data_IF_925369545403
#
_entry.id   IF_925369545403
#
_cell.length_a   1.000
_cell.length_b   1.000
_cell.length_c   1.000
_cell.angle_alpha   90.00
_cell.angle_beta   90.00
_cell.angle_gamma   90.00
#
_symmetry.space_group_name_H-M   'P 1'
#
loop_
_entity.id
_entity.type
_entity.pdbx_description
1 polymer ?
#
# COMPACT_ATOMS: atom_id res chain seq x y z
N UNK A 1 3.84 16.46 1.12
CA UNK A 1 4.61 15.63 0.69
C UNK A 1 4.49 15.25 2.28
N UNK A 2 4.84 13.51 1.65
CA UNK A 2 5.04 12.19 3.17
C UNK A 2 6.55 12.20 2.69
N UNK A 3 7.36 12.51 3.58
CA UNK A 3 9.11 12.07 3.85
C UNK A 3 9.59 11.25 4.46
N UNK A 4 10.45 10.75 4.34
CA UNK A 4 11.48 9.48 5.03
C UNK A 4 10.34 8.23 5.33
N UNK A 5 10.38 7.64 4.45
CA UNK A 5 9.87 6.45 4.30
C UNK A 5 10.14 5.98 5.15
N UNK A 6 9.93 5.41 6.61
CA UNK A 6 10.56 4.31 7.82
C UNK A 6 9.90 3.08 8.06
N UNK A 7 9.05 2.73 7.48
CA UNK A 7 8.55 1.37 7.61
C UNK A 7 7.39 1.24 6.14
N UNK A 8 7.54 -0.39 5.96
CA UNK A 8 6.21 -0.79 5.70
C UNK A 8 6.23 -2.13 6.16
N UNK A 9 4.31 -2.02 6.43
CA UNK A 9 4.25 -2.98 7.31
C UNK A 9 2.88 -3.63 6.22
N UNK A 10 2.81 -5.09 5.81
CA UNK A 10 2.09 -5.71 5.67
C UNK A 10 1.37 -6.50 6.78
N UNK A 11 -0.22 -6.73 5.88
CA UNK A 11 -1.02 -7.31 7.01
C UNK A 11 -1.61 -8.68 6.31
N UNK A 12 -1.29 -9.97 6.39
CA UNK A 12 -2.50 -10.54 5.53
C UNK A 12 -3.15 -11.54 6.48
N UNK A 13 -3.93 -12.10 6.23
CA UNK A 13 -4.89 -12.85 6.97
C UNK A 13 -4.34 -13.85 7.53
N UNK A 14 -4.83 -14.39 8.55
CA UNK A 14 -4.74 -15.36 9.63
C UNK A 14 -4.85 -16.27 9.08
N UNK A 15 -5.82 -16.66 8.61
CA UNK A 15 -6.40 -18.18 8.44
C UNK A 15 -5.99 -18.57 6.61
N UNK A 16 -5.12 -17.30 6.04
CA UNK A 16 -4.61 -17.18 4.57
C UNK A 16 -3.15 -16.33 4.68
N UNK A 17 -2.02 -16.77 5.36
CA UNK A 17 -0.52 -15.35 5.21
C UNK A 17 -0.91 -15.21 3.56
N UNK A 18 -0.93 -16.01 2.74
CA UNK A 18 -0.57 -15.51 1.16
C UNK A 18 -2.11 -14.40 1.11
N UNK A 19 -2.81 -13.38 1.29
CA UNK A 19 -3.79 -12.93 1.21
C UNK A 19 -3.48 -11.72 1.91
N UNK A 20 -2.74 -10.59 1.24
CA UNK A 20 -2.44 -9.52 2.09
C UNK A 20 -3.76 -8.53 1.57
N UNK A 21 -3.80 -8.00 2.96
CA UNK A 21 -5.18 -7.40 3.30
C UNK A 21 -5.36 -5.72 3.36
N UNK A 22 -3.88 -5.51 3.79
CA UNK A 22 -3.41 -4.17 3.68
C UNK A 22 -2.33 -3.76 3.68
N UNK A 23 -1.59 -2.82 3.56
CA UNK A 23 -0.53 -2.05 3.64
C UNK A 23 -0.07 -1.21 4.29
N UNK A 24 0.78 -0.70 5.36
CA UNK A 24 0.76 0.55 5.90
C UNK A 24 2.05 0.86 5.59
N UNK A 25 2.28 2.59 5.16
CA UNK A 25 3.29 3.29 5.33
C UNK A 25 3.61 4.03 6.45
N UNK A 26 4.80 3.68 6.90
CA UNK A 26 4.97 4.57 7.89
C UNK A 26 5.59 5.96 7.67
N UNK A 27 5.32 7.24 7.72
CA UNK A 27 6.51 8.40 7.16
C UNK A 27 6.86 9.15 8.27
N UNK A 28 7.72 10.09 8.23
CA UNK A 28 8.09 10.87 9.01
C UNK A 28 6.71 11.92 9.75
N UNK A 29 5.90 11.89 8.42
CA UNK A 29 4.60 12.96 9.21
C UNK A 29 3.42 12.30 9.49
N UNK A 30 3.61 10.95 9.39
CA UNK A 30 2.41 9.97 9.50
C UNK A 30 1.97 8.57 9.44
N UNK A 31 1.15 7.83 9.12
CA UNK A 31 0.67 6.93 8.54
C UNK A 31 -0.34 6.44 7.61
N UNK A 32 0.21 6.06 6.28
CA UNK A 32 -0.55 5.83 4.90
C UNK A 32 -1.33 4.42 5.46
N UNK A 33 -2.78 3.83 5.34
CA UNK A 33 -2.95 2.96 5.26
C UNK A 33 -3.55 2.73 3.79
N UNK A 34 -3.53 1.43 3.75
CA UNK A 34 -4.04 0.80 2.19
C UNK A 34 -4.67 -0.05 3.07
N UNK A 35 -6.50 -0.21 2.61
CA UNK A 35 -7.07 -1.66 2.81
C UNK A 35 -8.08 -1.96 1.59
N UNK A 36 -8.21 -3.29 1.24
CA UNK A 36 -9.39 -3.81 0.59
C UNK A 36 -11.05 -3.92 1.59
N UNK A 37 -11.63 -3.45 1.05
CA UNK A 37 -13.21 -4.14 1.37
C UNK A 37 -12.88 -5.49 0.81
N UNK A 38 -13.69 -6.38 1.66
CA UNK A 38 -13.53 -8.10 1.49
C UNK A 38 -14.99 -7.77 0.77
N UNK A 39 -15.95 -6.86 0.44
CA UNK A 39 -17.25 -7.28 0.03
C UNK A 39 -18.01 -6.76 -1.15
N UNK A 40 -17.03 -6.12 -1.91
CA UNK A 40 -16.79 -5.08 -3.06
C UNK A 40 -15.71 -5.10 -3.61
N UNK A 41 -14.74 -5.55 -3.49
CA UNK A 41 -13.03 -5.52 -3.77
C UNK A 41 -12.25 -3.82 -4.04
N UNK A 42 -13.12 -3.40 -3.05
CA UNK A 42 -12.08 -1.62 -3.56
C UNK A 42 -11.81 -1.77 -2.42
N UNK A 43 -10.60 -0.63 -2.90
CA UNK A 43 -9.70 -0.13 -1.57
C UNK A 43 -10.16 1.04 -1.09
N UNK A 44 -9.83 1.19 0.11
CA UNK A 44 -10.08 2.49 1.47
C UNK A 44 -8.55 2.81 1.93
N UNK A 45 -8.50 3.90 1.47
CA UNK A 45 -7.43 4.65 1.84
C UNK A 45 -7.42 5.35 3.22
N UNK A 46 -6.65 5.61 4.09
CA UNK A 46 -6.52 6.00 5.19
C UNK A 46 -5.02 6.85 5.56
N UNK A 47 -5.00 7.95 6.04
CA UNK A 47 -4.28 8.80 6.31
C UNK A 47 -4.30 9.50 7.94
N UNK A 48 -3.42 9.74 8.76
CA UNK A 48 -3.14 9.79 9.88
C UNK A 48 -2.10 10.10 10.48
N UNK A 49 -1.52 11.23 10.76
CA UNK A 49 -0.54 11.99 11.69
C UNK A 49 0.14 11.67 12.32
N UNK A 50 -0.55 10.99 13.47
CA UNK A 50 -0.53 11.17 14.92
C UNK A 50 -0.05 9.47 15.31
N UNK A 51 -0.88 8.85 14.57
CA UNK A 51 -1.18 7.21 15.34
C UNK A 51 -0.95 6.20 13.66
N UNK A 52 -0.94 4.99 14.32
CA UNK A 52 -1.37 4.19 13.06
C UNK A 52 -2.91 3.70 13.06
N UNK A 53 -3.25 4.10 11.81
CA UNK A 53 -5.37 4.11 11.23
C UNK A 53 -5.47 2.60 11.95
N UNK A 54 -6.22 2.51 12.48
CA UNK A 54 -7.44 1.06 13.13
C UNK A 54 -7.93 0.25 11.62
N UNK A 55 -7.32 -0.99 11.51
CA UNK A 55 -7.81 -1.74 10.66
C UNK A 55 -9.47 -1.69 10.71
N UNK A 56 -10.45 -1.27 9.25
CA UNK A 56 -11.76 -1.45 9.15
C UNK A 56 -11.92 -2.96 8.75
N UNK A 57 -13.19 -2.73 8.38
CA UNK A 57 -13.33 -4.20 7.42
C UNK A 57 -13.71 -5.43 8.35
N UNK A 58 -12.76 -5.71 9.62
CA UNK A 58 -12.49 -6.86 10.11
C UNK A 58 -11.53 -7.97 9.42
N UNK A 59 -10.48 -7.29 9.22
CA UNK A 59 -9.35 -8.47 9.48
C UNK A 59 -8.69 -8.28 10.52
N UNK A 60 -9.83 -9.21 11.63
CA UNK A 60 -9.78 -9.64 13.17
C UNK A 60 -8.91 -10.11 13.34
N UNK A 61 -8.93 -11.39 12.24
CA UNK A 61 -7.58 -12.40 12.68
C UNK A 61 -6.15 -11.88 10.90
N UNK A 62 -5.44 -10.62 11.52
CA UNK A 62 -4.39 -10.48 10.83
C UNK A 62 -3.06 -9.87 10.88
N UNK A 63 -2.21 -10.44 10.71
CA UNK A 63 -0.57 -10.85 11.75
C UNK A 63 -0.16 -10.08 9.99
N UNK A 64 0.89 -9.07 10.95
CA UNK A 64 2.39 -8.93 10.14
C UNK A 64 3.01 -9.66 9.30
N UNK A 65 3.37 -9.68 8.52
CA UNK A 65 3.60 -10.60 7.56
C UNK A 65 5.34 -10.00 7.00
N UNK A 66 6.60 -10.88 6.86
CA UNK A 66 7.65 -10.11 6.57
C UNK A 66 7.46 -9.44 5.32
N UNK A 67 8.04 -7.96 5.58
CA UNK A 67 7.98 -7.05 4.65
C UNK A 67 9.17 -7.51 3.16
N UNK A 68 8.56 -8.14 2.34
CA UNK A 68 9.26 -8.76 1.43
C UNK A 68 11.17 -7.97 0.88
N UNK A 69 11.89 -8.42 0.22
CA UNK A 69 12.84 -7.60 0.10
C UNK A 69 12.84 -6.91 -0.71
N UNK A 70 11.83 -6.21 -1.32
CA UNK A 70 11.41 -5.45 -2.27
C UNK A 70 11.50 -4.04 -1.84
N UNK A 71 10.82 -4.36 -0.72
CA UNK A 71 10.91 -2.87 -0.02
C UNK A 71 11.66 -2.29 1.03
N UNK A 72 12.96 -2.91 0.91
CA UNK A 72 14.24 -2.74 1.49
C UNK A 72 14.85 -1.66 0.87
N UNK A 73 14.72 -1.44 -0.37
CA UNK A 73 15.34 -0.37 -1.29
C UNK A 73 14.68 1.07 -0.89
N UNK A 74 13.53 1.12 -0.30
CA UNK A 74 12.40 1.83 -0.55
C UNK A 74 12.71 2.65 0.94
N UNK A 75 13.05 2.37 1.92
CA UNK A 75 13.22 3.07 3.31
C UNK A 75 14.34 4.37 3.19
N UNK A 76 13.31 5.40 3.40
CA UNK A 76 14.27 6.86 3.18
C UNK A 76 14.00 7.78 1.87
N UNK A 77 12.73 6.83 1.08
CA UNK A 77 12.14 7.65 0.25
C UNK A 77 10.79 8.26 0.46
N UNK A 78 10.64 9.44 -0.75
CA UNK A 78 9.44 10.19 -0.26
C UNK A 78 8.36 10.32 -1.43
N UNK A 79 7.53 10.32 -0.75
CA UNK A 79 6.41 10.00 -1.97
C UNK A 79 6.19 11.56 -2.99
N UNK A 80 6.38 11.43 -3.72
CA UNK A 80 6.21 11.96 -4.89
C UNK A 80 4.51 12.25 -5.29
N UNK A 81 3.64 11.47 -5.71
CA UNK A 81 2.19 11.63 -5.90
C UNK A 81 1.75 9.71 -5.09
N UNK A 82 0.13 10.06 -5.14
CA UNK A 82 -0.58 9.05 -4.63
C UNK A 82 -1.70 9.09 -5.29
N UNK A 83 -2.14 7.91 -6.22
CA UNK A 83 -3.41 7.78 -6.54
C UNK A 83 -4.10 6.92 -6.31
N UNK A 84 -5.78 6.86 -5.80
CA UNK A 84 -6.52 5.93 -5.78
C UNK A 84 -7.10 5.87 -7.56
N UNK A 85 -7.50 4.42 -8.24
CA UNK A 85 -7.77 4.65 -9.77
C UNK A 85 -8.90 3.65 -9.14
N UNK A 86 -9.88 4.02 -10.47
CA UNK A 86 -11.01 3.40 -10.80
C UNK A 86 -11.49 2.53 -11.82
N UNK A 87 -11.92 1.99 -12.12
CA UNK A 87 -12.48 0.84 -13.09
C UNK A 87 -13.25 1.12 -13.79
N UNK A 88 -13.55 0.41 -14.44
CA UNK A 88 -14.56 0.85 -15.82
C UNK A 88 -16.10 0.59 -15.40
N UNK A 89 -16.32 0.29 -14.09
CA UNK A 89 -17.49 0.27 -13.36
C UNK A 89 -17.55 1.33 -12.17
N UNK A 90 -16.70 2.19 -12.14
CA UNK A 90 -16.73 2.67 -11.08
C UNK A 90 -16.34 2.87 -9.57
N UNK A 91 -15.80 1.16 -9.70
CA UNK A 91 -15.01 1.39 -7.96
C UNK A 91 -13.77 1.73 -7.93
N UNK A 92 -13.18 1.89 -6.90
CA UNK A 92 -12.09 2.17 -6.70
C UNK A 92 -10.87 0.87 -6.13
N UNK A 93 -10.88 0.44 -7.60
CA UNK A 93 -10.14 -0.94 -7.11
C UNK A 93 -8.77 -1.07 -7.29
N UNK A 94 -7.88 0.00 -7.46
CA UNK A 94 -6.53 0.23 -6.81
C UNK A 94 -6.38 1.37 -6.22
N UNK A 95 -4.67 1.41 -5.84
CA UNK A 95 -4.09 2.07 -5.07
C UNK A 95 -2.89 1.99 -5.81
N UNK A 96 -1.89 3.54 -6.24
CA UNK A 96 -0.48 3.55 -6.62
C UNK A 96 0.23 4.68 -6.07
N UNK A 97 1.78 4.38 -5.18
CA UNK A 97 2.18 5.67 -5.27
C UNK A 97 3.64 5.12 -5.95
N UNK A 98 4.32 6.35 -5.70
CA UNK A 98 5.37 6.82 -6.36
C UNK A 98 6.38 7.38 -5.11
N UNK A 99 7.58 6.54 -5.12
CA UNK A 99 8.52 6.98 -3.97
C UNK A 99 9.76 6.86 -4.58
N UNK A 100 10.77 8.44 -3.86
CA UNK A 100 11.65 8.65 -5.19
C UNK A 100 12.76 9.22 -4.14
N UNK A 101 13.87 9.09 -3.93
CA UNK A 101 15.04 9.29 -4.16
C UNK A 101 16.27 10.53 -4.89
N UNK A 102 16.70 11.46 -4.82
CA UNK A 102 16.80 12.31 -5.83
C UNK A 102 17.98 11.40 -7.05
N UNK A 103 17.89 10.56 -7.01
CA UNK A 103 18.69 9.53 -7.79
C UNK A 103 18.10 7.88 -8.68
N UNK A 104 16.39 7.88 -7.99
CA UNK A 104 15.64 6.74 -8.05
C UNK A 104 14.48 7.02 -7.81
N UNK A 105 13.45 6.23 -8.96
CA UNK A 105 11.73 6.22 -8.57
C UNK A 105 11.80 4.82 -8.59
N UNK A 106 10.32 4.52 -7.79
CA UNK A 106 9.98 3.05 -7.51
C UNK A 106 8.22 3.58 -7.35
N UNK A 107 7.76 3.21 -8.47
CA UNK A 107 5.89 3.18 -8.26
C UNK A 107 5.33 1.48 -8.17
N UNK A 108 5.01 1.40 -6.88
CA UNK A 108 3.81 0.35 -6.64
C UNK A 108 2.89 0.88 -6.64
N UNK A 109 1.41 -0.38 -6.81
CA UNK A 109 0.34 -0.77 -7.41
C UNK A 109 -0.16 -1.85 -6.77
N UNK A 110 -1.19 -1.54 -5.78
CA UNK A 110 -2.20 -2.37 -4.78
C UNK A 110 -3.53 -2.60 -5.85
N UNK A 111 -3.35 -3.46 -6.05
CA UNK A 111 -4.84 -4.05 -7.10
C UNK A 111 -6.03 -4.70 -6.14
N UNK A 112 -7.33 -4.27 -5.36
CA UNK A 112 -8.08 -4.70 -4.81
C UNK A 112 -8.75 -5.92 -5.87
N UNK A 113 -8.18 -7.26 -5.71
CA UNK A 113 -9.23 -8.50 -6.28
C UNK A 113 -9.28 -9.69 -5.31
N UNK A 114 -10.69 -10.04 -5.54
CA UNK A 114 -10.81 -11.47 -4.59
C UNK A 114 -10.62 -11.39 -3.42
N UNK A 115 -11.29 -10.25 -2.65
CA UNK A 115 -10.95 -9.96 -1.53
C UNK A 115 -9.70 -9.58 -0.76
N UNK A 116 -8.09 -9.81 -1.36
CA UNK A 116 -7.10 -9.21 -1.34
C UNK A 116 -6.50 -8.29 -1.99
N UNK A 117 -5.52 -7.27 -1.59
CA UNK A 117 -4.66 -6.63 -2.62
C UNK A 117 -3.33 -7.43 -2.80
N UNK A 118 -3.49 -7.02 -3.90
CA UNK A 118 -2.18 -7.53 -5.20
C UNK A 118 -1.20 -6.41 -5.53
N UNK A 119 0.15 -6.73 -5.28
CA UNK A 119 1.01 -6.07 -5.25
C UNK A 119 1.29 -6.04 -6.32
N UNK A 120 1.63 -4.90 -7.37
CA UNK A 120 2.46 -5.08 -8.85
C UNK A 120 3.34 -3.60 -8.41
N UNK A 121 4.00 -4.33 -9.21
CA UNK A 121 5.45 -3.21 -9.58
C UNK A 121 5.24 -3.01 -10.97
N UNK A 122 5.64 -1.52 -10.79
CA UNK A 122 4.93 -1.11 -12.34
C UNK A 122 6.56 -0.50 -12.46
N UNK A 123 7.32 -1.03 -13.54
CA UNK A 123 8.40 -1.24 -13.73
C UNK A 123 8.82 0.42 -14.50
N UNK A 124 10.09 0.63 -13.86
CA UNK A 124 10.93 2.00 -14.74
C UNK A 124 11.49 1.09 -15.82
N UNK A 125 10.33 1.63 -17.25
CA UNK A 125 10.86 1.55 -18.09
C UNK A 125 12.04 2.99 -18.40
N UNK A 126 12.86 2.87 -19.23
CA UNK A 126 13.53 3.75 -19.16
C UNK A 126 12.56 4.92 -20.44
N UNK A 127 12.81 6.14 -19.91
CA UNK A 127 11.75 7.37 -20.78
C UNK A 127 12.18 6.84 -21.90
N UNK A 128 11.46 6.78 -23.11
CA UNK A 128 11.72 7.09 -24.52
C UNK A 128 12.31 8.18 -24.81
#
# INVERSE_FOLDING_TARGET
>A
MLTDLAEVMHLAYTNDPSWLVSVQFRFDEGYLQVEIDPDDDTVEVSFDPRQRPPLRHWVSDSVPTPTDQHYAGLLGMTSDWRWVLRNQQGYEDAFQIELSTPSSTTTLQYLAMASRLHLRHVNDGPNP
#
